data_IF_655356922345
#
_entry.id   IF_655356922345
#
_cell.length_a   1.000
_cell.length_b   1.000
_cell.length_c   1.000
_cell.angle_alpha   90.00
_cell.angle_beta   90.00
_cell.angle_gamma   90.00
#
_symmetry.space_group_name_H-M   'P 1'
#
loop_
_entity.id
_entity.type
_entity.pdbx_description
1 polymer ?
#
# COMPACT_ATOMS: atom_id res chain seq x y z
N UNK A 1 -3.60 3.98 15.08
CA UNK A 1 -4.31 5.14 15.05
C UNK A 1 -3.68 6.40 14.56
N UNK A 2 -3.99 6.80 13.78
CA UNK A 2 -3.50 8.02 12.66
C UNK A 2 -3.97 9.38 13.57
N UNK A 3 -2.53 9.99 14.14
CA UNK A 3 -3.24 11.15 14.55
C UNK A 3 -3.66 12.08 13.75
N UNK A 4 -5.43 12.37 13.80
CA UNK A 4 -6.10 12.41 13.03
C UNK A 4 -6.11 14.30 13.55
N UNK A 5 -5.00 14.51 14.18
CA UNK A 5 -4.94 16.47 14.65
C UNK A 5 -4.44 17.75 13.52
N UNK A 6 -4.08 17.08 12.16
CA UNK A 6 -3.84 17.88 11.81
C UNK A 6 -3.93 18.01 10.29
N UNK A 7 -5.48 17.37 10.04
CA UNK A 7 -5.72 17.38 8.98
C UNK A 7 -7.12 18.72 8.82
N UNK A 8 -6.76 19.77 9.67
CA UNK A 8 -7.27 20.98 9.74
C UNK A 8 -6.58 21.79 8.34
N UNK A 9 -5.66 21.56 7.60
CA UNK A 9 -4.58 22.39 6.91
C UNK A 9 -4.69 22.11 5.60
N UNK A 10 -5.22 20.49 5.01
CA UNK A 10 -5.40 20.30 3.79
C UNK A 10 -7.08 20.47 3.73
N UNK A 11 -7.80 22.00 3.08
CA UNK A 11 -9.32 21.16 2.61
C UNK A 11 -9.11 20.34 1.95
N UNK A 12 -9.92 19.15 2.10
CA UNK A 12 -10.53 18.27 1.58
C UNK A 12 -11.00 18.65 -0.11
N UNK A 13 -10.55 19.51 -0.11
CA UNK A 13 -11.43 20.51 -1.47
C UNK A 13 -11.89 19.47 -2.67
N UNK A 14 -11.76 18.19 -2.19
CA UNK A 14 -12.65 17.79 -3.17
C UNK A 14 -12.78 16.35 -2.41
N UNK A 15 -13.73 15.90 -1.76
CA UNK A 15 -14.18 14.49 -0.80
C UNK A 15 -13.60 13.05 -1.71
N UNK A 16 -12.46 13.08 -2.25
CA UNK A 16 -11.49 12.39 -2.76
C UNK A 16 -10.16 12.07 -2.12
N UNK A 17 -10.04 11.03 -1.41
CA UNK A 17 -8.40 10.83 -1.26
C UNK A 17 -7.60 9.79 -1.59
N UNK A 18 -6.13 9.73 -1.69
CA UNK A 18 -5.76 9.05 -2.81
C UNK A 18 -4.37 8.70 -1.93
N UNK A 19 -4.34 7.54 -2.12
CA UNK A 19 -3.50 6.49 -1.64
C UNK A 19 -1.76 6.28 -2.60
N UNK A 20 -0.97 5.83 -1.94
CA UNK A 20 0.20 4.66 -2.27
C UNK A 20 0.64 4.13 -1.73
N UNK A 21 0.78 2.90 -2.45
CA UNK A 21 0.57 1.57 -2.08
C UNK A 21 2.29 1.33 -1.69
N UNK A 22 2.86 0.67 -0.48
CA UNK A 22 4.23 0.52 -0.36
C UNK A 22 4.33 -1.35 -0.03
N UNK A 23 5.57 -1.85 -0.57
CA UNK A 23 5.09 -3.08 -0.27
C UNK A 23 7.06 -3.39 -0.29
N UNK A 24 7.45 -4.13 0.56
CA UNK A 24 9.19 -4.46 0.97
C UNK A 24 9.57 -5.72 1.58
N UNK A 25 9.84 -6.19 1.41
CA UNK A 25 10.57 -7.64 2.10
C UNK A 25 11.76 -6.86 2.83
N UNK A 26 11.60 -6.92 4.49
CA UNK A 26 12.08 -6.30 5.43
C UNK A 26 12.69 -7.97 6.63
N UNK A 27 13.69 -8.00 7.27
CA UNK A 27 14.38 -8.62 7.82
C UNK A 27 14.13 -7.95 9.33
N UNK A 28 13.81 -8.98 10.43
CA UNK A 28 13.14 -8.76 11.41
C UNK A 28 14.07 -8.17 12.47
N UNK A 29 15.34 -9.22 12.39
CA UNK A 29 16.89 -9.22 12.89
C UNK A 29 18.43 -9.11 11.81
N UNK A 30 19.38 -8.76 12.04
CA UNK A 30 20.34 -9.38 11.19
C UNK A 30 20.54 -10.74 11.08
N UNK A 31 20.25 -12.05 11.98
CA UNK A 31 20.34 -13.21 12.44
C UNK A 31 18.78 -13.89 12.37
N UNK A 32 17.76 -13.37 11.85
CA UNK A 32 16.69 -13.98 12.11
C UNK A 32 16.26 -14.13 10.20
N UNK A 33 15.77 -15.47 10.33
CA UNK A 33 15.12 -16.27 9.40
C UNK A 33 14.14 -15.55 8.66
N UNK A 34 13.05 -15.10 9.61
CA UNK A 34 12.13 -14.51 9.45
C UNK A 34 12.04 -13.05 8.54
N UNK A 35 11.34 -13.16 7.64
CA UNK A 35 10.91 -11.77 6.82
C UNK A 35 9.73 -11.53 6.86
N UNK A 36 9.40 -9.96 6.94
CA UNK A 36 8.24 -9.66 6.82
C UNK A 36 7.83 -8.92 5.68
N UNK A 37 6.74 -8.75 5.18
CA UNK A 37 6.28 -8.47 3.97
C UNK A 37 5.25 -7.16 4.68
N UNK A 38 5.23 -5.93 5.28
CA UNK A 38 3.96 -5.80 5.31
C UNK A 38 3.74 -4.53 4.09
N UNK A 39 2.21 -4.06 4.13
CA UNK A 39 1.76 -3.64 2.96
C UNK A 39 1.55 -2.14 3.57
N UNK A 40 2.43 -1.17 3.04
CA UNK A 40 2.12 0.01 3.77
C UNK A 40 1.26 0.74 2.82
N UNK A 41 0.69 2.00 3.32
CA UNK A 41 -0.08 2.81 2.93
C UNK A 41 0.11 4.68 3.22
N UNK A 42 0.21 5.08 2.27
CA UNK A 42 -0.05 6.72 2.42
C UNK A 42 -0.68 7.72 2.33
N UNK A 43 -1.14 8.92 3.01
CA UNK A 43 -2.04 9.41 2.18
C UNK A 43 -1.41 10.53 1.26
N UNK A 44 -2.16 11.26 0.03
CA UNK A 44 -1.13 11.79 -0.67
C UNK A 44 -1.70 13.04 -0.57
N UNK A 45 -2.75 13.19 0.18
CA UNK A 45 -3.18 14.74 0.52
C UNK A 45 -2.33 15.42 1.47
N UNK A 46 -1.85 14.26 2.38
CA UNK A 46 -0.95 14.97 3.80
C UNK A 46 0.10 15.58 3.10
N UNK A 47 1.09 16.37 3.36
CA UNK A 47 2.06 17.33 2.85
C UNK A 47 3.19 16.67 2.84
N UNK A 48 4.13 16.63 1.81
CA UNK A 48 5.20 15.92 1.52
C UNK A 48 6.16 15.84 2.79
N UNK A 49 6.60 16.82 3.36
CA UNK A 49 7.55 17.09 4.51
C UNK A 49 6.77 16.15 5.42
N UNK A 50 5.49 15.68 6.09
CA UNK A 50 4.89 14.62 6.70
C UNK A 50 4.43 13.62 6.32
N UNK A 51 3.87 13.18 4.85
CA UNK A 51 3.50 12.41 5.10
C UNK A 51 3.82 11.19 5.10
N UNK A 52 5.03 10.86 5.47
CA UNK A 52 6.30 9.70 5.63
C UNK A 52 6.37 9.25 7.07
N UNK A 53 6.34 10.62 7.57
CA UNK A 53 6.50 10.39 8.85
C UNK A 53 5.61 9.45 9.32
N UNK A 54 6.50 8.33 10.77
CA UNK A 54 5.97 6.72 11.15
C UNK A 54 4.13 7.10 11.65
N UNK A 55 3.59 7.93 11.94
CA UNK A 55 2.43 8.34 12.08
C UNK A 55 1.43 8.92 11.54
N UNK A 56 1.79 9.07 9.99
CA UNK A 56 1.06 9.41 9.01
C UNK A 56 1.15 7.80 7.89
N UNK A 57 1.97 6.67 8.43
CA UNK A 57 2.27 5.56 7.18
C UNK A 57 0.93 5.03 8.14
N UNK A 58 0.13 4.01 7.50
CA UNK A 58 -0.87 3.33 7.59
C UNK A 58 -0.01 2.04 7.04
N UNK A 59 -0.18 0.69 8.23
CA UNK A 59 0.08 -0.41 8.04
C UNK A 59 -1.55 -1.13 7.87
N UNK A 60 -1.73 -1.56 6.61
CA UNK A 60 -3.14 -2.19 6.02
C UNK A 60 -2.75 -3.68 5.65
N UNK A 61 -1.51 -4.20 5.89
CA UNK A 61 -1.28 -5.64 6.17
C UNK A 61 0.11 -6.34 6.54
N UNK A 62 0.30 -7.26 7.22
CA UNK A 62 1.48 -7.81 7.15
C UNK A 62 1.51 -9.41 7.52
N UNK A 63 2.64 -9.80 6.08
CA UNK A 63 2.93 -11.10 6.27
C UNK A 63 4.28 -11.34 6.42
N UNK A 64 4.32 -12.33 7.68
CA UNK A 64 5.29 -12.52 8.25
C UNK A 64 5.87 -14.71 7.95
N UNK A 65 6.60 -14.52 7.55
CA UNK A 65 7.49 -15.80 6.69
C UNK A 65 8.98 -15.81 6.76
N UNK A 66 9.12 -17.57 6.48
CA UNK A 66 10.77 -17.37 6.70
C UNK A 66 11.25 -16.95 5.20
N UNK A 67 10.56 -16.66 4.20
CA UNK A 67 10.64 -15.68 2.85
C UNK A 67 9.74 -14.96 2.60
N UNK A 68 9.84 -14.44 1.29
CA UNK A 68 9.54 -13.75 0.49
C UNK A 68 7.78 -14.98 0.37
N UNK A 69 6.56 -14.29 0.19
CA UNK A 69 5.19 -14.80 0.11
C UNK A 69 5.36 -15.48 -1.49
N UNK A 70 4.48 -17.13 -1.29
CA UNK A 70 4.61 -17.14 -2.79
C UNK A 70 3.39 -16.57 -3.27
N UNK A 71 3.28 -16.59 -4.91
CA UNK A 71 1.98 -16.13 -5.65
C UNK A 71 0.61 -16.71 -5.19
N UNK A 72 0.30 -17.71 -4.65
CA UNK A 72 -0.42 -17.93 -3.95
C UNK A 72 -1.18 -17.31 -2.71
N UNK A 73 -0.17 -17.25 -2.06
CA UNK A 73 -0.35 -16.59 -0.43
C UNK A 73 -0.50 -15.20 -0.55
N UNK A 74 0.35 -14.61 -1.77
CA UNK A 74 0.10 -13.08 -1.68
C UNK A 74 -1.06 -12.62 -2.36
N UNK A 75 -1.53 -13.57 -3.27
CA UNK A 75 -3.43 -13.43 -3.30
C UNK A 75 -4.32 -13.61 -2.27
N UNK A 76 -3.83 -14.41 -1.61
CA UNK A 76 -4.91 -14.76 -0.51
C UNK A 76 -4.79 -13.18 0.60
N UNK A 77 -3.62 -12.56 0.73
CA UNK A 77 -3.59 -11.35 1.54
C UNK A 77 -4.22 -9.92 0.40
N UNK A 78 -3.68 -9.93 -0.57
CA UNK A 78 -4.47 -8.85 -1.60
C UNK A 78 -6.01 -8.73 -1.85
N UNK A 79 -6.50 -10.10 -2.21
CA UNK A 79 -7.96 -9.83 -1.91
C UNK A 79 -9.00 -9.52 -1.12
N UNK A 80 -8.76 -9.56 -0.13
CA UNK A 80 -9.34 -8.85 0.86
C UNK A 80 -9.00 -7.10 1.05
N UNK A 81 -7.64 -6.68 0.70
CA UNK A 81 -7.12 -5.67 0.60
C UNK A 81 -7.83 -5.02 -0.65
N UNK A 82 -7.79 -5.29 -1.94
CA UNK A 82 -8.53 -5.08 -3.15
C UNK A 82 -10.18 -5.07 -3.03
N UNK A 83 -10.74 -5.79 -2.28
CA UNK A 83 -12.22 -5.41 -2.13
C UNK A 83 -12.42 -4.29 -1.44
N UNK A 84 -11.73 -3.83 -0.19
CA UNK A 84 -11.95 -3.00 0.48
C UNK A 84 -11.58 -1.63 0.00
N UNK A 85 -10.43 -1.75 -1.14
CA UNK A 85 -10.31 -0.16 -1.75
C UNK A 85 -11.10 -0.16 -2.77
N UNK A 86 -12.15 -1.30 -3.22
CA UNK A 86 -13.25 -0.90 -4.83
C UNK A 86 -14.18 -0.37 -3.32
N UNK A 87 -14.53 -0.95 -2.63
CA UNK A 87 -15.64 -0.25 -1.34
C UNK A 87 -15.60 1.23 -1.47
N UNK A 88 -14.16 1.29 -0.82
CA UNK A 88 -13.90 2.70 -0.43
C UNK A 88 -14.17 3.67 -2.06
N UNK A 89 -13.58 3.09 -2.64
CA UNK A 89 -13.55 3.99 -4.23
C UNK A 89 -15.49 4.27 -4.37
N UNK A 90 -16.14 3.15 -3.98
CA UNK A 90 -17.35 3.74 -4.22
C UNK A 90 -18.10 5.39 -3.26
N UNK A 91 -17.63 5.48 -2.30
CA UNK A 91 -17.41 6.07 -0.89
C UNK A 91 -17.78 5.69 0.07
N UNK A 92 -17.22 6.11 0.82
CA UNK A 92 -17.87 5.58 2.53
C UNK A 92 -17.95 6.81 3.62
N UNK A 93 -19.11 6.76 3.91
CA UNK A 93 -19.20 7.71 5.48
C UNK A 93 -17.97 7.62 6.53
N UNK A 94 -17.38 8.62 6.62
CA UNK A 94 -15.93 9.05 7.57
C UNK A 94 -17.31 9.82 8.94
N UNK A 95 -16.70 9.51 10.10
CA UNK A 95 -16.80 10.54 11.13
C UNK A 95 -15.51 10.85 11.53
N UNK A 96 -16.12 12.82 11.32
CA UNK A 96 -14.43 13.62 11.83
C UNK A 96 -14.29 13.64 12.91
N UNK A 97 -13.20 14.25 13.40
CA UNK A 97 -12.90 14.70 15.04
C UNK A 97 -13.44 15.97 15.11
N UNK A 98 -14.36 16.98 14.20
CA UNK A 98 -15.00 17.68 14.59
C UNK A 98 -16.50 16.98 14.87
N UNK A 99 -16.71 16.24 14.96
CA UNK A 99 -18.25 15.67 14.88
C UNK A 99 -18.59 15.63 13.52
N UNK A 100 -18.10 16.08 12.59
CA UNK A 100 -18.99 16.17 11.20
C UNK A 100 -18.76 14.22 10.85
N UNK A 101 -19.40 14.51 9.83
CA UNK A 101 -19.69 13.29 9.08
C UNK A 101 -20.05 13.82 7.47
N UNK A 102 -18.76 13.01 6.71
CA UNK A 102 -18.70 12.85 5.07
C UNK A 102 -18.79 11.88 4.19
N UNK A 103 -19.11 11.49 3.15
CA UNK A 103 -18.74 10.82 2.38
C UNK A 103 -17.35 11.28 1.23
N UNK A 104 -16.49 10.02 1.80
CA UNK A 104 -15.12 10.58 1.24
C UNK A 104 -15.08 9.14 0.08
N UNK A 105 -14.50 9.48 -1.07
CA UNK A 105 -14.19 8.44 -2.14
C UNK A 105 -12.62 7.88 -1.72
N UNK A 106 -12.20 6.64 -1.76
CA UNK A 106 -10.69 6.93 -1.73
C UNK A 106 -10.06 6.05 -2.61
N UNK A 107 -9.16 6.25 -3.38
CA UNK A 107 -8.08 5.60 -4.68
C UNK A 107 -6.89 5.21 -4.96
N UNK A 108 -6.72 4.46 -5.15
CA UNK A 108 -4.74 3.66 -4.79
C UNK A 108 -4.63 3.94 -6.28
N UNK A 109 -3.56 5.18 -6.50
CA UNK A 109 -3.12 5.68 -7.70
C UNK A 109 -2.06 4.98 -7.95
N UNK A 110 -1.24 4.43 -7.34
CA UNK A 110 -0.15 3.91 -7.29
C UNK A 110 0.65 2.95 -6.50
N UNK A 111 1.66 2.30 -6.63
CA UNK A 111 2.87 1.22 -5.39
C UNK A 111 4.07 1.66 -5.75
N UNK A 112 4.76 1.85 -4.88
CA UNK A 112 6.01 1.97 -4.60
C UNK A 112 6.80 0.51 -4.12
N UNK A 113 7.11 0.33 -5.02
CA UNK A 113 8.02 -1.02 -5.12
C UNK A 113 9.49 -1.29 -5.47
N UNK A 114 10.28 -2.27 -5.19
CA UNK A 114 11.29 -2.27 -6.20
C UNK A 114 10.79 -3.52 -7.07
N UNK A 115 11.52 -4.03 -8.06
CA UNK A 115 11.14 -4.73 -9.20
C UNK A 115 10.65 -6.25 -8.31
N UNK A 116 11.19 -7.09 -7.34
CA UNK A 116 11.22 -8.51 -6.79
C UNK A 116 9.86 -8.04 -5.91
N UNK A 117 9.49 -7.17 -5.77
CA UNK A 117 8.14 -6.66 -4.85
C UNK A 117 7.17 -6.89 -5.55
N UNK A 118 7.27 -5.69 -6.74
CA UNK A 118 6.58 -5.23 -8.16
C UNK A 118 6.18 -6.78 -8.74
N UNK A 119 7.16 -7.94 -8.77
CA UNK A 119 6.34 -8.99 -9.51
C UNK A 119 5.55 -9.70 -9.02
N UNK A 120 6.20 -9.94 -7.65
CA UNK A 120 4.87 -10.51 -6.26
C UNK A 120 3.46 -10.06 -6.31
N UNK A 121 3.49 -8.52 -6.22
CA UNK A 121 2.34 -7.80 -6.42
C UNK A 121 1.33 -7.98 -7.59
N UNK A 122 2.21 -7.81 -8.73
CA UNK A 122 1.45 -8.20 -9.48
C UNK A 122 1.05 -9.55 -10.40
N UNK A 123 1.99 -10.63 -9.41
CA UNK A 123 1.95 -12.03 -9.67
C UNK A 123 2.44 -12.50 -11.21
N UNK A 124 3.59 -11.55 -11.59
CA UNK A 124 4.45 -11.70 -12.49
C UNK A 124 5.69 -12.28 -12.36
N UNK A 125 6.32 -12.59 -14.05
CA UNK A 125 7.58 -13.29 -13.84
C UNK A 125 8.49 -12.23 -12.56
N UNK A 126 9.36 -13.16 -11.91
CA UNK A 126 10.41 -12.10 -11.42
C UNK A 126 11.21 -10.83 -12.52
N UNK A 127 11.82 -10.50 -11.97
CA UNK A 127 12.95 -9.38 -12.57
C UNK A 127 14.11 -10.41 -13.41
N UNK A 128 14.66 -11.31 -13.27
CA UNK A 128 15.42 -12.32 -13.65
C UNK A 128 15.17 -13.17 -14.60
N UNK A 129 13.71 -13.10 -15.09
CA UNK A 129 13.44 -14.20 -15.89
C UNK A 129 13.37 -13.60 -17.07
N UNK A 130 13.56 -14.39 -18.51
CA UNK A 130 13.35 -13.71 -19.63
C UNK A 130 12.87 -12.85 -20.08
N UNK A 131 11.28 -13.25 -19.47
CA UNK A 131 10.30 -11.78 -19.80
C UNK A 131 9.78 -11.46 -18.24
N UNK A 132 10.88 -11.22 -17.65
CA UNK A 132 10.50 -10.14 -16.26
C UNK A 132 9.87 -8.60 -16.15
N UNK A 133 9.98 -8.35 -17.10
CA UNK A 133 9.37 -6.91 -17.25
C UNK A 133 7.61 -7.02 -17.38
N UNK A 134 7.39 -6.24 -16.09
CA UNK A 134 5.63 -5.96 -15.98
C UNK A 134 4.96 -4.99 -16.76
N UNK A 135 5.89 -4.45 -17.96
CA UNK A 135 5.67 -3.17 -18.91
C UNK A 135 5.75 -3.76 -20.55
N UNK A 136 6.50 -4.76 -20.66
CA UNK A 136 7.08 -5.14 -22.12
C UNK A 136 7.13 -6.38 -21.89
N UNK A 137 6.98 -6.88 -23.12
CA UNK A 137 7.36 -8.25 -23.94
C UNK A 137 8.42 -8.51 -24.64
N UNK A 138 9.25 -7.45 -24.26
CA UNK A 138 10.97 -7.75 -24.36
C UNK A 138 11.65 -8.94 -23.89
N UNK A 139 12.43 -9.71 -24.32
CA UNK A 139 12.99 -10.28 -23.61
C UNK A 139 14.65 -9.88 -22.70
N UNK A 140 14.48 -10.22 -21.83
CA UNK A 140 16.18 -9.88 -20.99
C UNK A 140 17.59 -10.59 -21.72
N UNK A 141 18.57 -9.99 -21.62
CA UNK A 141 19.70 -10.27 -21.78
C UNK A 141 20.16 -11.46 -20.78
#
# INVERSE_FOLDING_TARGET
MVKCSNLSILQITKKKLTLTLNVDGVKLSKNSQTTIWPILLVVNEIPPNSRFKIENVIIAGVWPGPSKPSRGEIRLLLRPFIDELLYLESGYIFDFHDGTTDKVQVYLIGACCDKPAQAILQCISEPTAAFGCGRCEVSGD
#
